data_IF_927458141343
#
_entry.id   IF_927458141343
#
_cell.length_a   1.000
_cell.length_b   1.000
_cell.length_c   1.000
_cell.angle_alpha   90.00
_cell.angle_beta   90.00
_cell.angle_gamma   90.00
#
_symmetry.space_group_name_H-M   'P 1'
#
loop_
_entity.id
_entity.type
_entity.pdbx_description
1 polymer ?
#
# COMPACT_ATOMS: atom_id res chain seq x y z
N UNK A 1 24.32 -15.37 20.78
CA UNK A 1 24.57 -16.15 19.06
C UNK A 1 23.17 -17.23 19.09
N UNK A 2 22.45 -17.16 18.03
CA UNK A 2 21.60 -18.27 17.28
C UNK A 2 22.45 -18.97 16.10
N UNK A 3 23.27 -20.15 16.55
CA UNK A 3 24.34 -20.68 15.72
C UNK A 3 23.79 -21.35 15.07
N UNK A 4 22.86 -22.15 15.25
CA UNK A 4 21.69 -23.30 14.78
C UNK A 4 20.76 -22.81 13.91
N UNK A 5 20.22 -23.69 13.14
CA UNK A 5 18.97 -23.12 12.24
C UNK A 5 17.54 -24.03 13.33
N UNK A 6 18.12 -24.96 14.03
CA UNK A 6 17.37 -25.11 15.18
C UNK A 6 16.75 -24.46 16.50
N UNK A 7 17.83 -23.60 16.86
CA UNK A 7 17.50 -22.16 17.83
C UNK A 7 17.10 -21.36 17.54
N UNK A 8 17.31 -21.21 16.04
CA UNK A 8 16.91 -19.85 15.43
C UNK A 8 15.24 -20.13 14.90
N UNK A 9 14.98 -21.51 14.57
CA UNK A 9 13.61 -21.59 14.12
C UNK A 9 12.43 -21.57 15.82
N UNK A 10 13.06 -22.44 16.70
CA UNK A 10 12.69 -22.17 17.73
C UNK A 10 12.43 -20.82 18.55
N UNK A 11 13.71 -19.93 18.48
CA UNK A 11 13.45 -18.56 18.22
C UNK A 11 12.32 -18.16 17.85
N UNK A 12 12.46 -18.02 16.45
CA UNK A 12 11.00 -17.16 16.15
C UNK A 12 9.76 -17.87 16.25
N UNK A 13 9.85 -19.06 16.80
CA UNK A 13 8.65 -19.56 17.43
C UNK A 13 8.33 -19.33 18.75
N UNK A 14 9.32 -18.81 20.00
CA UNK A 14 8.60 -18.48 20.96
C UNK A 14 8.23 -16.49 20.59
N UNK A 15 8.96 -16.19 20.04
CA UNK A 15 8.67 -15.19 19.58
C UNK A 15 7.72 -15.03 19.23
N UNK A 16 6.94 -15.49 18.01
CA UNK A 16 5.79 -15.78 17.96
C UNK A 16 4.43 -16.34 18.54
N UNK A 17 4.56 -17.19 19.00
CA UNK A 17 3.89 -17.31 20.85
C UNK A 17 3.89 -16.11 21.63
N UNK A 18 4.78 -15.46 22.08
CA UNK A 18 4.78 -14.49 23.01
C UNK A 18 4.12 -13.15 22.26
N UNK A 19 4.16 -12.64 21.01
CA UNK A 19 3.76 -11.72 20.07
C UNK A 19 2.35 -11.73 19.88
N UNK A 20 1.77 -13.49 19.58
CA UNK A 20 0.30 -13.64 18.73
C UNK A 20 -0.53 -13.77 20.29
N UNK A 21 0.33 -14.89 21.27
CA UNK A 21 -0.44 -15.39 22.19
C UNK A 21 -1.02 -14.38 23.29
N UNK A 22 -0.99 -13.55 23.38
CA UNK A 22 -1.32 -12.38 23.85
C UNK A 22 -3.07 -12.50 25.02
N UNK A 23 -3.42 -12.31 26.01
CA UNK A 23 -4.44 -13.51 26.74
C UNK A 23 -5.96 -13.20 26.03
N UNK A 24 -6.64 -13.77 26.48
CA UNK A 24 -7.94 -14.41 25.23
C UNK A 24 -8.80 -13.47 26.38
N UNK A 25 -9.76 -12.83 25.26
CA UNK A 25 -10.57 -11.66 25.88
C UNK A 25 -11.51 -13.15 27.13
N UNK A 26 -12.58 -12.59 27.84
CA UNK A 26 -13.23 -13.44 29.22
C UNK A 26 -13.69 -14.32 27.73
N UNK A 27 -14.16 -15.42 28.84
CA UNK A 27 -14.93 -16.88 27.78
C UNK A 27 -15.97 -16.23 27.98
N UNK A 28 -16.83 -15.36 28.22
CA UNK A 28 -18.02 -15.11 28.15
C UNK A 28 -17.70 -14.15 27.02
N UNK A 29 -16.92 -13.13 26.87
CA UNK A 29 -17.04 -12.34 25.23
C UNK A 29 -17.04 -12.71 24.31
N UNK A 30 -16.04 -13.88 24.52
CA UNK A 30 -15.88 -15.29 23.36
C UNK A 30 -17.33 -15.60 23.16
N UNK A 31 -18.16 -16.47 23.96
CA UNK A 31 -19.33 -17.02 24.19
C UNK A 31 -20.28 -16.18 23.16
N UNK A 32 -20.42 -14.69 24.08
CA UNK A 32 -21.35 -13.76 23.69
C UNK A 32 -21.23 -13.37 22.06
N UNK A 33 -19.76 -12.84 21.64
CA UNK A 33 -20.23 -12.69 19.86
C UNK A 33 -19.94 -14.24 18.98
N UNK A 34 -19.51 -15.32 19.61
CA UNK A 34 -20.28 -16.28 18.58
C UNK A 34 -21.84 -17.01 18.74
N UNK A 35 -22.31 -16.78 19.92
CA UNK A 35 -23.74 -16.57 19.74
C UNK A 35 -24.08 -15.49 18.70
N UNK A 36 -23.96 -14.17 18.90
CA UNK A 36 -24.11 -13.51 17.83
C UNK A 36 -23.86 -13.93 16.23
N UNK A 37 -22.90 -14.41 16.35
CA UNK A 37 -22.33 -14.77 14.61
C UNK A 37 -23.03 -15.71 14.15
N UNK A 38 -23.44 -16.80 15.15
CA UNK A 38 -23.96 -18.24 14.93
C UNK A 38 -26.08 -17.36 14.25
N UNK A 39 -26.34 -16.35 15.49
CA UNK A 39 -27.33 -15.90 15.02
C UNK A 39 -28.11 -15.15 13.82
N UNK A 40 -26.77 -14.09 13.49
CA UNK A 40 -26.81 -13.37 12.01
C UNK A 40 -26.47 -14.35 11.03
N UNK A 41 -25.43 -15.80 10.91
CA UNK A 41 -25.32 -15.93 9.79
C UNK A 41 -26.38 -17.30 9.46
N UNK A 42 -27.44 -17.27 10.09
CA UNK A 42 -28.83 -17.99 9.94
C UNK A 42 -29.55 -17.19 9.50
N UNK A 43 -29.90 -15.47 9.28
CA UNK A 43 -30.25 -14.91 8.60
C UNK A 43 -29.95 -15.14 7.25
N UNK A 44 -31.24 -16.01 6.59
CA UNK A 44 -31.55 -15.77 5.16
C UNK A 44 -31.94 -14.51 4.70
N UNK A 45 -31.06 -13.75 4.66
CA UNK A 45 -31.71 -12.26 3.05
C UNK A 45 -30.35 -13.30 2.53
N UNK A 46 -30.94 -12.83 1.34
CA UNK A 46 -30.89 -13.39 -0.13
C UNK A 46 -29.91 -12.08 -0.82
N UNK A 47 -28.85 -11.83 0.11
CA UNK A 47 -27.51 -11.20 -0.60
C UNK A 47 -26.97 -11.38 -1.18
N UNK A 48 -26.64 -11.04 -2.45
CA UNK A 48 -25.85 -11.23 -3.51
C UNK A 48 -24.33 -11.96 -3.10
N UNK A 49 -23.94 -11.40 -2.36
CA UNK A 49 -22.28 -11.83 -2.06
C UNK A 49 -22.57 -13.34 -0.92
N UNK A 50 -24.09 -13.69 -0.61
CA UNK A 50 -23.98 -15.00 -0.08
C UNK A 50 -23.95 -16.32 -1.03
N UNK A 51 -24.17 -15.83 -2.59
CA UNK A 51 -24.36 -16.66 -3.23
C UNK A 51 -23.40 -17.51 -3.58
N UNK A 52 -24.01 -19.07 -4.13
CA UNK A 52 -22.80 -19.99 -4.78
C UNK A 52 -21.35 -19.15 -5.31
N UNK A 53 -20.66 -19.77 -5.17
CA UNK A 53 -19.21 -19.24 -6.50
C UNK A 53 -19.21 -19.35 -7.59
N UNK A 54 -19.26 -18.65 -8.45
CA UNK A 54 -19.40 -19.42 -10.06
C UNK A 54 -17.74 -20.22 -10.72
N UNK A 55 -17.95 -20.52 -11.52
CA UNK A 55 -16.84 -20.73 -12.57
C UNK A 55 -15.99 -19.79 -12.80
N UNK A 56 -16.70 -18.77 -13.47
CA UNK A 56 -15.74 -17.66 -13.61
C UNK A 56 -15.34 -16.88 -12.50
N UNK A 57 -15.95 -16.66 -11.65
CA UNK A 57 -15.30 -16.24 -10.22
C UNK A 57 -13.47 -17.19 -9.79
N UNK A 58 -13.98 -18.46 -10.17
CA UNK A 58 -13.12 -19.03 -9.86
C UNK A 58 -12.05 -18.68 -10.66
N UNK A 59 -12.09 -18.86 -12.40
CA UNK A 59 -11.43 -18.79 -13.23
C UNK A 59 -10.39 -17.19 -13.18
N UNK A 60 -11.11 -16.52 -12.98
CA UNK A 60 -10.87 -15.30 -12.45
C UNK A 60 -9.79 -15.18 -11.98
N UNK A 61 -9.84 -15.64 -10.59
CA UNK A 61 -8.83 -16.17 -9.79
C UNK A 61 -7.82 -16.50 -9.36
N UNK A 62 -7.78 -17.70 -10.07
CA UNK A 62 -6.87 -18.74 -10.35
C UNK A 62 -5.82 -18.16 -11.67
N UNK A 63 -6.54 -17.33 -12.87
CA UNK A 63 -5.98 -16.77 -14.08
C UNK A 63 -5.16 -15.78 -13.41
N UNK A 64 -5.59 -14.88 -12.44
CA UNK A 64 -4.69 -13.68 -11.87
C UNK A 64 -4.29 -14.03 -10.38
N UNK A 65 -3.77 -15.45 -9.85
CA UNK A 65 -3.15 -15.76 -9.18
C UNK A 65 -1.41 -15.38 -9.32
N UNK A 66 -1.09 -14.40 -8.27
CA UNK A 66 0.32 -13.90 -8.43
C UNK A 66 1.16 -15.30 -8.22
N UNK A 67 2.55 -15.37 -9.06
CA UNK A 67 3.40 -16.46 -9.03
C UNK A 67 4.34 -15.92 -7.41
N UNK A 68 3.86 -17.18 -6.27
CA UNK A 68 4.48 -17.08 -5.18
C UNK A 68 4.84 -18.53 -4.69
N UNK A 69 5.85 -18.54 -3.84
CA UNK A 69 6.16 -19.65 -3.20
C UNK A 69 4.89 -20.29 -2.92
N UNK A 70 4.90 -21.77 -3.26
CA UNK A 70 3.47 -22.49 -2.01
C UNK A 70 3.78 -22.75 -1.21
N UNK A 71 2.63 -23.39 -0.09
CA UNK A 71 2.88 -24.14 0.98
C UNK A 71 3.35 -24.96 1.74
N UNK A 72 3.35 -26.24 2.48
CA UNK A 72 3.79 -26.93 3.01
C UNK A 72 3.31 -27.69 1.77
N UNK A 73 2.15 -27.57 1.37
CA UNK A 73 2.18 -29.03 0.41
C UNK A 73 2.76 -28.68 -1.18
N UNK A 74 3.37 -27.62 -1.38
CA UNK A 74 4.51 -27.84 -2.24
C UNK A 74 3.39 -27.53 -3.59
N UNK A 75 2.45 -26.81 -3.30
CA UNK A 75 1.39 -27.01 -4.61
C UNK A 75 1.81 -25.63 -4.96
N UNK A 76 2.65 -25.41 -6.16
CA UNK A 76 2.92 -24.16 -6.81
C UNK A 76 1.67 -23.26 -7.47
N UNK A 77 1.06 -22.16 -7.62
CA UNK A 77 0.71 -21.38 -8.06
C UNK A 77 0.04 -21.81 -9.77
N UNK A 78 0.75 -21.98 -10.28
CA UNK A 78 1.36 -22.16 -12.14
C UNK A 78 1.13 -24.02 -12.26
N UNK A 79 0.78 -24.61 -11.60
CA UNK A 79 -0.12 -25.98 -11.60
C UNK A 79 -1.79 -25.71 -11.54
N UNK A 80 -2.10 -24.63 -10.63
CA UNK A 80 -3.48 -24.53 -10.39
C UNK A 80 -3.99 -23.73 -11.59
N UNK A 81 -3.23 -23.03 -12.27
CA UNK A 81 -3.52 -22.30 -13.32
C UNK A 81 -3.50 -23.02 -14.84
N UNK A 82 -3.20 -24.17 -14.34
CA UNK A 82 -3.18 -25.36 -15.68
C UNK A 82 -3.89 -26.47 -15.27
N UNK A 83 -4.77 -26.51 -14.29
CA UNK A 83 -5.71 -27.61 -13.58
C UNK A 83 -6.91 -27.51 -14.84
N UNK A 84 -6.44 -29.25 -15.54
CA UNK A 84 -8.24 -29.19 -16.71
C UNK A 84 -8.98 -28.77 -16.03
N UNK A 85 -10.24 -28.71 -16.88
CA UNK A 85 -11.19 -28.33 -16.64
C UNK A 85 -12.25 -29.06 -15.57
N UNK A 86 -12.11 -30.22 -15.18
CA UNK A 86 -12.91 -31.05 -14.46
C UNK A 86 -12.01 -31.44 -13.45
N UNK A 87 -11.38 -30.93 -13.08
CA UNK A 87 -10.69 -30.83 -11.46
C UNK A 87 -11.07 -28.91 -11.19
N UNK A 88 -10.97 -28.51 -12.27
CA UNK A 88 -11.28 -26.78 -11.74
C UNK A 88 -12.98 -26.93 -11.44
N UNK A 89 -13.56 -28.05 -11.88
CA UNK A 89 -15.33 -28.14 -11.29
C UNK A 89 -15.25 -29.05 -10.13
N UNK A 90 -14.26 -29.53 -9.97
CA UNK A 90 -14.48 -30.48 -8.66
C UNK A 90 -13.32 -29.33 -7.13
N UNK A 91 -13.05 -28.53 -7.88
CA UNK A 91 -12.29 -27.34 -7.17
C UNK A 91 -13.55 -26.51 -6.88
N UNK A 92 -14.22 -26.03 -7.58
CA UNK A 92 -15.28 -25.33 -7.00
C UNK A 92 -16.14 -25.85 -6.50
N UNK A 93 -16.99 -27.50 -6.73
CA UNK A 93 -18.28 -28.43 -5.73
C UNK A 93 -17.26 -27.84 -4.44
N UNK A 94 -16.05 -28.41 -4.04
CA UNK A 94 -15.23 -28.10 -2.31
C UNK A 94 -15.28 -26.91 -2.17
N UNK A 95 -15.28 -25.68 -2.87
CA UNK A 95 -15.16 -24.29 -2.32
C UNK A 95 -16.55 -24.38 -1.84
N UNK A 96 -18.00 -24.36 -2.79
CA UNK A 96 -18.95 -23.97 -2.64
C UNK A 96 -19.33 -25.09 -1.65
N UNK A 97 -19.23 -26.04 -1.30
CA UNK A 97 -19.46 -26.97 -0.22
C UNK A 97 -19.21 -25.96 1.23
N UNK A 98 -17.49 -25.53 1.31
CA UNK A 98 -16.93 -24.65 2.19
C UNK A 98 -17.82 -23.58 2.58
N UNK A 99 -18.14 -23.00 1.41
CA UNK A 99 -18.83 -21.32 1.49
C UNK A 99 -20.35 -21.69 1.82
N UNK A 100 -20.82 -22.67 1.49
CA UNK A 100 -22.38 -23.02 2.06
C UNK A 100 -22.23 -23.23 3.66
N UNK A 101 -21.47 -23.72 4.13
CA UNK A 101 -21.57 -24.13 5.60
C UNK A 101 -20.61 -22.52 6.38
N UNK A 102 -19.91 -21.71 5.47
CA UNK A 102 -18.94 -20.80 6.07
C UNK A 102 -17.82 -21.24 6.94
N UNK A 103 -17.36 -22.21 6.07
CA UNK A 103 -16.09 -23.06 6.59
C UNK A 103 -14.97 -22.95 6.00
N UNK A 104 -13.51 -22.55 6.70
CA UNK A 104 -12.34 -22.43 6.11
C UNK A 104 -11.71 -23.76 6.24
N UNK A 105 -11.63 -24.51 5.34
CA UNK A 105 -10.58 -25.96 5.88
C UNK A 105 -9.48 -25.62 6.63
N UNK A 106 -9.04 -26.77 7.82
CA UNK A 106 -8.25 -26.51 8.54
C UNK A 106 -6.77 -26.90 7.66
N UNK A 107 -6.83 -28.26 7.38
CA UNK A 107 -5.46 -28.23 5.81
C UNK A 107 -4.98 -26.85 5.30
N UNK A 108 -6.21 -25.49 4.76
CA UNK A 108 -5.22 -24.84 4.32
C UNK A 108 -5.12 -23.64 5.57
N UNK A 109 -5.56 -23.71 6.75
CA UNK A 109 -4.92 -22.77 7.85
C UNK A 109 -3.95 -22.92 8.19
N UNK A 110 -3.05 -23.88 8.09
CA UNK A 110 -1.70 -24.54 8.27
C UNK A 110 -0.89 -23.54 7.35
N UNK A 111 -0.02 -22.85 8.14
CA UNK A 111 0.85 -21.87 7.20
C UNK A 111 2.28 -22.29 7.35
N UNK A 112 3.15 -22.36 6.75
CA UNK A 112 4.71 -22.44 7.11
C UNK A 112 5.42 -20.58 6.74
N UNK A 113 5.77 -20.60 8.15
CA UNK A 113 6.43 -19.01 8.31
C UNK A 113 8.30 -19.26 7.99
N UNK A 114 8.87 -18.26 7.35
CA UNK A 114 9.71 -18.34 6.46
C UNK A 114 10.33 -17.10 7.64
N UNK A 115 11.71 -17.15 7.65
CA UNK A 115 12.55 -15.64 8.33
C UNK A 115 12.82 -14.46 7.32
N UNK A 116 12.45 -13.45 7.13
CA UNK A 116 13.59 -12.77 6.19
C UNK A 116 14.43 -11.73 7.44
N UNK A 117 15.45 -11.40 7.06
CA UNK A 117 16.39 -10.92 7.96
C UNK A 117 15.83 -9.42 7.40
N UNK A 118 15.47 -8.03 7.92
CA UNK A 118 15.37 -6.82 7.26
C UNK A 118 16.97 -6.01 7.15
N UNK A 119 16.82 -5.64 5.89
CA UNK A 119 18.15 -5.22 5.36
C UNK A 119 19.14 -3.62 6.38
N UNK A 120 19.96 -4.46 6.06
CA UNK A 120 20.90 -3.14 7.11
C UNK A 120 20.51 -3.45 8.36
N UNK A 121 20.15 -4.58 9.32
CA UNK A 121 19.76 -4.86 10.34
C UNK A 121 20.53 -5.94 11.09
N UNK A 122 21.15 -6.25 12.17
CA UNK A 122 21.46 -7.39 13.05
C UNK A 122 20.63 -8.14 12.67
N UNK A 123 21.08 -9.47 12.22
CA UNK A 123 20.68 -10.78 11.91
C UNK A 123 20.55 -11.72 12.87
N UNK A 124 21.19 -11.25 13.94
CA UNK A 124 20.99 -11.90 15.46
C UNK A 124 19.72 -11.73 16.44
N UNK A 125 19.35 -10.84 16.19
CA UNK A 125 17.80 -9.87 16.89
C UNK A 125 16.66 -10.92 16.02
N UNK A 126 15.53 -11.92 16.82
CA UNK A 126 14.94 -11.98 16.39
C UNK A 126 13.56 -11.22 15.72
N UNK A 127 14.14 -10.06 16.32
CA UNK A 127 13.16 -8.87 16.26
C UNK A 127 13.20 -8.21 15.07
N UNK A 128 14.14 -8.36 14.81
CA UNK A 128 15.09 -7.48 12.95
C UNK A 128 14.63 -8.67 11.81
N UNK A 129 13.90 -9.81 11.91
CA UNK A 129 12.94 -10.17 10.67
C UNK A 129 12.21 -9.99 10.75
N UNK A 130 11.44 -10.17 9.25
CA UNK A 130 9.99 -10.39 8.63
C UNK A 130 9.74 -11.75 8.91
N UNK A 131 8.38 -12.04 9.53
CA UNK A 131 8.02 -13.40 9.06
C UNK A 131 7.17 -13.31 8.41
N UNK A 132 7.29 -14.41 7.49
CA UNK A 132 6.32 -14.53 6.40
C UNK A 132 5.70 -15.67 6.29
N UNK A 133 4.23 -15.59 6.13
CA UNK A 133 3.50 -16.76 6.54
C UNK A 133 3.12 -17.24 5.02
N UNK A 134 3.51 -18.64 4.71
CA UNK A 134 3.32 -19.58 3.76
C UNK A 134 1.87 -20.17 3.67
N UNK A 135 1.20 -19.68 2.91
CA UNK A 135 -0.59 -20.75 3.18
C UNK A 135 -0.04 -21.73 1.54
N UNK A 136 -1.48 -22.45 1.90
CA UNK A 136 -1.61 -23.49 0.40
C UNK A 136 -2.53 -22.84 0.05
N UNK A 137 -1.72 -23.10 -1.73
CA UNK A 137 -2.43 -21.90 -2.77
C UNK A 137 -3.77 -22.26 -3.01
N UNK A 138 -4.52 -23.34 -2.52
CA UNK A 138 -6.01 -23.59 -2.98
C UNK A 138 -6.79 -22.67 -2.00
N UNK A 139 -6.26 -22.74 -0.89
CA UNK A 139 -6.78 -21.82 0.10
C UNK A 139 -6.61 -20.52 -0.18
N UNK A 140 -5.50 -20.05 -0.83
CA UNK A 140 -5.41 -18.51 -1.48
C UNK A 140 -6.72 -18.16 -2.61
N UNK A 141 -6.89 -19.46 -2.84
CA UNK A 141 -7.92 -19.37 -3.91
C UNK A 141 -9.42 -19.21 -3.60
N UNK A 142 -9.48 -19.86 -2.23
CA UNK A 142 -10.67 -19.71 -1.57
C UNK A 142 -11.17 -17.98 -1.25
N UNK A 143 -9.75 -17.78 0.17
CA UNK A 143 -9.76 -16.71 0.54
C UNK A 143 -10.15 -15.30 -0.70
N UNK A 144 -9.13 -15.29 -1.54
CA UNK A 144 -9.37 -14.22 -2.74
C UNK A 144 -10.81 -13.74 -3.14
N UNK A 145 -11.64 -15.40 -3.48
CA UNK A 145 -13.09 -15.06 -3.90
C UNK A 145 -13.35 -14.37 -2.72
N UNK A 146 -13.98 -14.80 -1.50
CA UNK A 146 -14.63 -13.88 -0.68
C UNK A 146 -13.50 -12.69 -0.48
N UNK A 147 -12.35 -12.17 -0.44
CA UNK A 147 -12.09 -10.84 -0.58
C UNK A 147 -12.45 -9.82 -1.43
N UNK A 148 -12.47 -10.39 -2.86
CA UNK A 148 -13.80 -10.28 -4.02
C UNK A 148 -14.60 -8.98 -3.62
N UNK A 149 -15.67 -10.38 -3.28
CA UNK A 149 -16.76 -10.25 -2.44
C UNK A 149 -17.10 -9.05 -1.42
N UNK A 150 -15.87 -9.28 -0.41
CA UNK A 150 -16.10 -7.89 0.64
C UNK A 150 -15.28 -6.84 0.22
N UNK A 151 -14.47 -6.74 -0.94
CA UNK A 151 -14.01 -5.78 -1.61
C UNK A 151 -15.30 -4.52 -2.29
N UNK A 152 -15.79 -5.64 -3.10
CA UNK A 152 -16.82 -5.07 -3.95
C UNK A 152 -18.32 -4.10 -2.71
N UNK A 153 -18.43 -5.13 -1.85
CA UNK A 153 -19.43 -4.57 -0.80
C UNK A 153 -19.13 -3.87 0.32
N UNK A 154 -17.52 -3.44 0.63
CA UNK A 154 -17.26 -2.35 1.23
C UNK A 154 -17.00 -1.02 0.21
N UNK A 155 -16.80 -1.25 -0.94
CA UNK A 155 -17.06 0.19 -1.54
C UNK A 155 -18.36 0.64 -1.98
N UNK A 156 -19.40 -0.03 -2.28
CA UNK A 156 -20.48 -0.34 -2.45
C UNK A 156 -21.41 0.75 -1.15
N UNK A 157 -20.96 0.29 -0.15
CA UNK A 157 -21.52 0.12 1.26
C UNK A 157 -20.90 2.07 1.34
N UNK A 158 -20.28 2.77 0.54
CA UNK A 158 -18.83 3.41 1.21
C UNK A 158 -18.52 3.37 2.68
N UNK A 159 -18.16 2.08 3.26
CA UNK A 159 -17.55 1.80 4.60
C UNK A 159 -15.93 2.39 4.71
N UNK A 160 -15.71 2.49 3.14
CA UNK A 160 -14.19 3.38 3.28
C UNK A 160 -14.11 4.98 3.52
N UNK A 161 -14.04 5.74 4.00
CA UNK A 161 -13.72 7.41 3.42
C UNK A 161 -12.65 8.03 2.47
N UNK A 162 -12.90 8.42 1.68
CA UNK A 162 -12.12 9.04 0.56
C UNK A 162 -10.38 9.08 0.71
N UNK A 163 -10.40 8.91 2.09
CA UNK A 163 -8.68 9.66 2.19
C UNK A 163 -8.13 8.29 2.86
N UNK A 164 -8.75 7.28 3.11
CA UNK A 164 -7.98 5.84 3.31
C UNK A 164 -7.48 5.22 2.10
N UNK A 165 -6.69 5.27 1.48
CA UNK A 165 -6.05 4.73 -0.12
C UNK A 165 -5.46 3.63 0.26
N UNK A 166 -4.86 3.36 1.51
CA UNK A 166 -3.78 1.37 1.64
C UNK A 166 -5.10 0.52 1.62
N UNK A 167 -4.28 -0.24 0.83
CA UNK A 167 -4.85 -1.79 0.09
C UNK A 167 -5.95 -1.67 -0.34
N UNK A 168 -6.55 -0.46 -0.51
CA UNK A 168 -7.98 -0.28 -1.82
C UNK A 168 -7.39 0.00 -3.80
N UNK A 169 -8.69 -0.73 -4.02
CA UNK A 169 -8.79 -0.71 -5.17
C UNK A 169 -8.60 0.91 -6.28
N UNK A 170 -7.84 0.71 -6.93
CA UNK A 170 -7.45 2.09 -7.86
C UNK A 170 -7.12 3.40 -7.10
N UNK A 171 -6.83 3.07 -5.57
CA UNK A 171 -5.87 4.04 -4.85
C UNK A 171 -4.64 3.67 -4.63
N UNK A 172 -3.72 5.42 -4.50
CA UNK A 172 -2.46 5.22 -3.81
C UNK A 172 -2.06 5.99 -3.15
N UNK A 173 -0.76 5.32 -2.28
CA UNK A 173 -0.78 6.65 -1.35
C UNK A 173 -0.06 7.70 -1.92
N UNK A 174 0.13 7.90 -3.16
CA UNK A 174 0.53 9.54 -3.71
C UNK A 174 -0.68 10.35 -3.52
N UNK A 175 -1.94 9.40 -3.46
CA UNK A 175 -3.54 10.58 -3.51
C UNK A 175 -2.92 11.39 -1.90
N UNK A 176 -2.58 10.73 -0.84
CA UNK A 176 -2.67 11.28 0.25
C UNK A 176 -1.34 12.11 0.43
N UNK A 177 -0.25 11.90 -0.15
CA UNK A 177 0.62 12.88 -0.57
C UNK A 177 0.08 14.48 -1.00
N UNK A 178 -0.44 14.25 -2.58
CA UNK A 178 -1.21 15.95 -2.92
C UNK A 178 -1.83 16.14 -1.93
N UNK A 179 -3.21 15.17 -1.22
CA UNK A 179 -3.74 16.03 0.14
C UNK A 179 -3.00 17.01 0.72
N UNK A 180 -1.80 16.58 1.80
CA UNK A 180 -0.73 16.93 2.65
C UNK A 180 -0.06 17.96 2.08
N UNK A 181 0.45 18.38 0.61
CA UNK A 181 0.66 18.90 0.22
C UNK A 181 0.53 20.18 -0.33
N UNK A 182 -1.36 19.72 -1.30
CA UNK A 182 -1.69 21.07 -0.73
C UNK A 182 -2.23 21.84 0.18
N UNK A 183 -2.50 20.73 1.19
CA UNK A 183 -2.90 21.50 2.91
C UNK A 183 -1.93 22.23 3.32
N UNK A 184 -0.60 21.44 2.79
CA UNK A 184 1.24 22.56 3.52
C UNK A 184 0.83 24.04 2.44
N UNK A 185 0.54 23.69 1.39
CA UNK A 185 0.94 25.12 0.75
C UNK A 185 -0.27 26.23 0.85
N UNK A 186 -1.88 25.86 1.29
CA UNK A 186 -2.53 26.50 1.68
C UNK A 186 -2.61 27.49 2.39
N UNK A 187 -1.90 26.37 3.94
CA UNK A 187 -1.67 26.93 5.27
C UNK A 187 -0.46 27.70 5.26
N UNK A 188 0.68 27.55 4.29
CA UNK A 188 1.60 28.48 4.26
C UNK A 188 1.34 29.80 3.21
N UNK A 189 0.38 29.67 2.31
CA UNK A 189 0.18 31.24 2.10
C UNK A 189 -0.85 32.08 2.62
N UNK A 190 -1.11 31.60 3.58
CA UNK A 190 -2.62 32.55 4.29
C UNK A 190 -1.34 32.60 5.80
N UNK A 191 0.21 32.39 6.01
CA UNK A 191 0.58 32.83 6.50
C UNK A 191 0.57 32.69 8.10
N UNK A 192 -0.52 30.86 8.40
CA UNK A 192 -0.41 29.66 8.74
C UNK A 192 0.01 28.83 8.93
N UNK A 193 -0.22 28.24 10.17
CA UNK A 193 0.68 26.79 11.13
C UNK A 193 0.05 25.68 10.64
N UNK A 194 0.96 24.83 10.29
CA UNK A 194 0.19 23.63 9.92
C UNK A 194 0.75 22.64 10.70
N UNK A 195 0.41 21.78 11.44
CA UNK A 195 0.76 20.90 12.49
C UNK A 195 0.45 19.78 12.20
N UNK A 196 1.61 18.57 12.04
CA UNK A 196 1.17 16.98 10.90
C UNK A 196 1.50 16.29 12.17
N UNK A 197 0.84 15.09 12.57
CA UNK A 197 1.07 14.34 13.56
C UNK A 197 0.76 13.17 12.57
N UNK A 198 1.92 12.17 12.90
CA UNK A 198 2.24 10.85 12.13
C UNK A 198 2.09 9.87 13.38
N UNK A 199 0.78 9.37 13.38
CA UNK A 199 0.61 7.98 13.90
C UNK A 199 1.42 6.39 12.98
N UNK A 200 1.73 5.61 13.63
CA UNK A 200 2.04 4.63 13.65
C UNK A 200 1.69 3.26 14.56
N UNK A 201 0.76 2.12 14.11
CA UNK A 201 0.34 1.41 14.63
C UNK A 201 1.12 0.17 14.97
N UNK A 202 1.92 0.01 15.91
CA UNK A 202 2.97 -1.39 16.01
C UNK A 202 1.91 -2.61 16.32
N UNK A 203 2.85 -3.32 14.94
CA UNK A 203 2.17 -4.93 14.80
C UNK A 203 0.54 -5.25 14.71
N UNK A 204 0.15 -3.77 13.42
CA UNK A 204 -0.91 -3.53 13.47
C UNK A 204 -2.08 -5.46 13.10
N UNK A 205 -1.49 -6.02 11.98
CA UNK A 205 -2.15 -7.11 12.11
C UNK A 205 -1.83 -8.28 13.00
N UNK A 206 -0.47 -8.41 14.08
CA UNK A 206 -0.34 -9.31 15.23
C UNK A 206 -1.07 -9.14 16.03
N UNK A 207 -1.77 -7.61 16.12
CA UNK A 207 -2.61 -6.82 17.23
C UNK A 207 -3.84 -6.59 16.94
N UNK A 208 -4.24 -7.45 15.71
CA UNK A 208 -5.99 -7.58 15.67
C UNK A 208 -6.40 -8.49 16.84
N UNK A 209 -7.86 -7.68 17.12
CA UNK A 209 -8.54 -8.39 17.94
C UNK A 209 -9.95 -8.67 16.97
N UNK A 210 -9.94 -10.26 16.59
CA UNK A 210 -10.74 -10.82 15.95
C UNK A 210 -12.25 -10.80 16.15
N UNK A 211 -12.43 -11.27 17.46
CA UNK A 211 -13.76 -10.13 17.86
C UNK A 211 -14.32 -9.31 17.28
N UNK A 212 -13.45 -7.91 17.72
CA UNK A 212 -13.64 -6.61 17.07
C UNK A 212 -13.63 -6.74 15.72
N UNK A 213 -12.97 -7.62 14.82
CA UNK A 213 -13.69 -7.80 13.80
C UNK A 213 -14.43 -8.31 13.16
N UNK A 214 -14.64 -9.21 13.84
CA UNK A 214 -16.99 -9.84 13.72
C UNK A 214 -17.43 -8.77 13.87
N UNK A 215 -17.44 -8.16 15.33
CA UNK A 215 -18.67 -7.00 15.54
C UNK A 215 -18.57 -6.17 14.64
N UNK A 216 -17.44 -5.81 14.00
CA UNK A 216 -17.23 -4.60 12.98
C UNK A 216 -18.14 -4.95 11.31
N UNK A 217 -18.08 -6.62 11.00
CA UNK A 217 -18.37 -7.17 10.11
C UNK A 217 -20.30 -7.19 10.34
N UNK A 218 -20.58 -7.05 11.74
CA UNK A 218 -22.08 -6.90 11.53
C UNK A 218 -22.27 -6.01 11.80
N UNK A 219 -21.64 -5.12 12.21
CA UNK A 219 -22.10 -3.85 12.59
C UNK A 219 -22.14 -2.77 10.89
N UNK A 220 -21.30 -3.23 9.92
CA UNK A 220 -21.79 -2.94 8.44
C UNK A 220 -22.67 -3.91 7.99
N UNK A 221 -23.81 -4.38 8.55
CA UNK A 221 -25.37 -4.98 8.29
C UNK A 221 -24.82 -6.68 7.60
N UNK A 222 -23.24 -6.91 7.63
CA UNK A 222 -23.31 -8.39 7.11
C UNK A 222 -23.54 -9.70 7.79
N UNK A 223 -24.42 -10.43 7.14
CA UNK A 223 -25.11 -11.08 7.72
C UNK A 223 -24.33 -12.58 6.73
N UNK A 224 -25.10 -13.77 7.30
CA UNK A 224 -25.18 -15.51 6.26
C UNK A 224 -23.89 -15.31 6.87
N UNK A 225 -23.07 -16.07 5.43
CA UNK A 225 -22.24 -17.14 5.13
C UNK A 225 -20.59 -16.35 5.37
N UNK A 226 -20.61 -15.13 4.96
CA UNK A 226 -19.64 -14.63 4.82
C UNK A 226 -19.00 -14.13 6.29
N UNK A 227 -20.28 -13.92 7.22
CA UNK A 227 -20.01 -13.86 8.91
C UNK A 227 -19.45 -14.85 9.77
N UNK A 228 -19.65 -16.13 9.12
CA UNK A 228 -19.94 -17.48 9.72
C UNK A 228 -18.13 -18.24 8.49
N UNK A 229 -17.88 -17.42 7.60
CA UNK A 229 -16.65 -17.28 6.97
C UNK A 229 -15.59 -16.63 7.65
N UNK A 230 -15.56 -15.75 8.50
CA UNK A 230 -15.04 -14.50 8.90
C UNK A 230 -14.54 -15.24 10.23
N UNK A 231 -15.38 -15.99 11.36
CA UNK A 231 -15.01 -16.94 11.97
C UNK A 231 -14.47 -17.81 12.16
N UNK A 232 -14.32 -18.79 11.12
CA UNK A 232 -13.99 -19.95 10.74
C UNK A 232 -12.36 -19.29 10.00
N UNK A 233 -12.30 -18.14 9.44
CA UNK A 233 -10.96 -18.00 8.45
C UNK A 233 -9.90 -17.41 10.00
N UNK A 234 -10.38 -16.92 10.85
CA UNK A 234 -9.40 -16.42 12.02
C UNK A 234 -9.09 -17.19 13.10
N UNK A 235 -10.03 -18.50 13.46
CA UNK A 235 -9.67 -19.28 14.42
C UNK A 235 -9.16 -20.44 14.00
N UNK A 236 -8.54 -20.97 14.98
CA UNK A 236 -7.80 -22.46 14.87
C UNK A 236 -6.68 -22.51 13.56
N UNK A 237 -5.95 -21.44 13.48
CA UNK A 237 -5.17 -21.32 12.56
C UNK A 237 -3.18 -21.68 12.81
N UNK A 238 -2.82 -23.01 12.62
CA UNK A 238 -1.51 -23.30 13.32
C UNK A 238 -0.27 -22.90 12.20
N UNK A 239 0.71 -22.68 12.62
CA UNK A 239 1.98 -22.23 11.61
C UNK A 239 3.14 -23.10 12.32
N UNK A 240 3.94 -23.25 11.33
CA UNK A 240 5.47 -24.03 11.60
C UNK A 240 6.30 -22.86 11.03
N UNK A 241 7.46 -22.79 12.10
CA UNK A 241 8.74 -21.91 11.66
C UNK A 241 9.40 -23.28 11.02
N UNK A 242 9.93 -22.49 10.28
CA UNK A 242 10.96 -22.94 9.17
C UNK A 242 12.45 -22.33 8.95
N UNK A 243 13.98 -23.02 9.36
CA UNK A 243 14.92 -22.54 8.91
C UNK A 243 15.77 -23.19 8.06
N UNK A 244 15.73 -23.02 6.95
CA UNK A 244 16.43 -24.21 6.35
C UNK A 244 15.72 -25.44 6.16
N UNK A 245 16.41 -26.67 6.70
CA UNK A 245 15.67 -27.89 6.70
C UNK A 245 15.33 -28.11 8.17
N UNK A 246 15.31 -27.17 9.13
CA UNK A 246 14.92 -27.38 10.39
C UNK A 246 13.34 -27.07 10.71
N UNK A 247 12.93 -27.23 11.18
CA UNK A 247 11.45 -27.18 11.91
C UNK A 247 10.98 -27.10 13.14
N UNK A 248 10.35 -25.71 13.40
CA UNK A 248 9.20 -25.90 14.60
C UNK A 248 7.84 -26.05 14.41
N UNK A 249 7.51 -26.66 15.54
CA UNK A 249 5.97 -26.42 14.84
C UNK A 249 5.13 -25.40 16.40
N UNK A 250 4.27 -24.66 16.05
CA UNK A 250 3.71 -23.88 16.55
C UNK A 250 2.37 -24.11 16.81
N UNK A 251 1.42 -24.62 17.44
CA UNK A 251 -0.01 -24.66 17.08
C UNK A 251 -1.04 -23.11 18.00
N UNK A 252 -1.72 -23.02 17.41
CA UNK A 252 -2.80 -21.33 17.57
C UNK A 252 -3.14 -21.00 18.84
N UNK A 253 -2.90 -19.88 19.39
CA UNK A 253 -3.01 -19.19 21.12
C UNK A 253 -4.20 -18.15 20.11
N UNK A 254 -5.40 -17.77 20.63
CA UNK A 254 -5.79 -16.28 20.61
C UNK A 254 -5.01 -15.16 20.77
N UNK A 255 -5.23 -13.85 20.29
CA UNK A 255 -4.51 -12.95 20.92
C UNK A 255 -5.43 -11.94 21.02
N UNK A 256 -5.26 -11.49 22.40
CA UNK A 256 -5.99 -10.47 22.91
C UNK A 256 -5.81 -9.75 24.18
N UNK A 257 -6.06 -8.62 24.46
CA UNK A 257 -5.87 -7.58 25.31
C UNK A 257 -4.61 -7.29 26.26
N UNK A 258 -4.32 -6.09 26.69
CA UNK A 258 -3.22 -5.70 27.35
C UNK A 258 -2.21 -4.78 26.81
N UNK A 259 -2.43 -4.01 25.36
CA UNK A 259 -1.45 -2.96 24.74
C UNK A 259 -1.50 -2.22 25.07
N UNK A 260 -0.84 -1.71 26.55
CA UNK A 260 -1.12 -0.11 27.39
C UNK A 260 -0.96 0.76 26.20
N UNK A 261 -0.40 1.46 25.33
CA UNK A 261 -0.81 2.42 24.25
C UNK A 261 -2.02 2.21 23.47
N UNK A 262 -2.23 1.30 22.91
CA UNK A 262 -3.90 1.31 22.48
C UNK A 262 -5.19 1.34 23.17
N UNK A 263 -4.89 0.65 24.70
CA UNK A 263 -5.49 0.76 25.60
C UNK A 263 -5.88 2.12 25.93
N UNK A 264 -4.80 2.85 26.13
CA UNK A 264 -4.75 4.45 26.66
C UNK A 264 -5.11 5.14 25.44
N UNK A 265 -4.87 4.78 24.54
CA UNK A 265 -5.49 5.97 23.30
C UNK A 265 -6.78 5.78 23.01
N UNK A 266 -7.27 4.44 23.31
CA UNK A 266 -8.86 3.90 23.34
C UNK A 266 -10.06 4.71 24.53
N UNK A 267 -8.86 4.72 25.48
CA UNK A 267 -9.13 4.86 27.08
C UNK A 267 -9.65 6.70 26.76
N UNK A 268 -8.56 7.75 26.18
CA UNK A 268 -8.53 8.75 26.23
C UNK A 268 -9.44 9.04 24.97
N UNK A 269 -9.66 8.61 23.86
CA UNK A 269 -10.59 8.60 22.74
C UNK A 269 -12.34 8.60 23.21
N UNK A 270 -12.40 7.82 24.29
CA UNK A 270 -13.46 7.66 24.59
C UNK A 270 -14.24 8.68 25.88
N UNK A 271 -13.22 9.04 26.46
CA UNK A 271 -13.11 10.00 27.47
C UNK A 271 -13.68 11.50 27.04
N UNK A 272 -12.64 11.84 25.96
CA UNK A 272 -12.83 12.85 25.16
C UNK A 272 -14.57 12.77 24.62
N UNK A 273 -15.20 11.57 23.78
CA UNK A 273 -16.42 11.29 23.76
C UNK A 273 -17.31 11.55 24.41
N UNK A 274 -17.50 11.19 25.65
CA UNK A 274 -17.83 11.65 27.30
C UNK A 274 -18.14 12.80 27.61
N UNK A 275 -16.69 13.46 27.87
CA UNK A 275 -16.90 14.50 28.41
C UNK A 275 -16.85 15.83 28.00
N UNK A 276 -17.07 15.44 26.39
CA UNK A 276 -16.90 16.79 25.40
C UNK A 276 -15.86 17.62 25.97
N UNK A 277 -14.77 17.77 25.53
CA UNK A 277 -13.40 18.68 25.65
C UNK A 277 -13.89 20.30 25.21
N UNK A 278 -13.96 20.74 26.44
CA UNK A 278 -13.76 22.70 26.43
C UNK A 278 -12.06 22.50 25.90
N UNK A 279 -11.66 23.18 24.73
CA UNK A 279 -10.61 23.12 24.61
C UNK A 279 -10.49 24.25 25.39
N UNK A 280 -9.47 23.89 26.31
CA UNK A 280 -8.82 25.21 27.41
C UNK A 280 -8.17 25.69 26.32
N UNK A 281 -8.41 27.20 26.35
CA UNK A 281 -7.60 27.71 25.59
C UNK A 281 -5.90 27.53 26.04
N UNK A 282 -5.27 27.27 24.65
CA UNK A 282 -4.03 27.02 25.33
C UNK A 282 -2.84 28.24 26.11
N UNK A 283 -2.46 27.99 27.25
CA UNK A 283 -1.96 29.30 27.66
C UNK A 283 -1.30 29.73 26.76
N UNK A 284 -1.02 31.26 27.23
CA UNK A 284 -0.35 32.50 25.76
C UNK A 284 1.24 32.30 26.10
N UNK A 285 1.64 31.92 27.16
CA UNK A 285 3.16 31.63 27.20
C UNK A 285 3.38 30.56 26.53
N UNK A 286 2.79 29.76 25.98
CA UNK A 286 3.25 28.23 25.34
C UNK A 286 3.03 28.86 23.90
N UNK A 287 2.55 29.78 23.73
CA UNK A 287 1.83 30.44 22.46
C UNK A 287 3.33 31.24 21.57
N UNK A 288 4.21 32.24 22.88
CA UNK A 288 5.03 32.99 22.73
C UNK A 288 5.84 32.29 22.40
N UNK A 289 6.42 30.79 23.20
CA UNK A 289 7.41 30.16 22.95
C UNK A 289 7.66 29.06 21.63
N UNK A 290 5.98 29.24 21.58
CA UNK A 290 6.23 27.99 20.18
C UNK A 290 6.55 29.46 19.30
N UNK A 291 6.07 31.01 19.22
CA UNK A 291 6.41 31.97 17.91
C UNK A 291 7.71 31.71 18.12
N UNK A 292 8.16 32.41 19.32
CA UNK A 292 9.85 32.28 19.44
C UNK A 292 10.77 31.01 18.74
N UNK A 293 10.43 30.13 19.16
CA UNK A 293 10.44 28.73 18.79
C UNK A 293 10.37 28.79 16.95
N UNK A 294 9.50 29.35 16.56
CA UNK A 294 8.81 29.25 15.46
C UNK A 294 9.86 30.57 14.07
N UNK A 295 9.75 31.45 14.95
CA UNK A 295 10.75 32.70 14.13
C UNK A 295 12.41 32.29 14.17
N UNK A 296 12.61 31.21 15.23
CA UNK A 296 14.48 30.55 14.80
C UNK A 296 14.24 29.80 14.03
N UNK A 297 13.28 28.87 14.05
CA UNK A 297 12.74 27.65 12.93
C UNK A 297 12.98 28.32 11.28
N UNK A 298 12.16 29.65 11.47
CA UNK A 298 12.00 30.21 9.95
C UNK A 298 13.38 30.79 9.70
N UNK A 299 14.30 31.50 10.57
CA UNK A 299 15.37 31.89 9.99
C UNK A 299 16.29 30.92 10.01
N UNK A 300 16.20 29.87 10.94
CA UNK A 300 17.24 29.03 10.81
C UNK A 300 17.00 27.89 9.28
N UNK A 301 15.69 28.06 8.95
CA UNK A 301 15.03 27.39 7.47
C UNK A 301 15.60 28.12 6.04
N UNK A 302 15.23 29.21 6.38
CA UNK A 302 15.77 30.42 5.47
C UNK A 302 16.86 30.45 4.86
N UNK A 303 17.87 30.05 6.20
CA UNK A 303 19.43 30.11 6.06
C UNK A 303 19.28 28.89 5.31
N UNK A 304 19.05 27.73 5.91
CA UNK A 304 19.50 26.27 4.94
C UNK A 304 18.49 25.87 3.85
N UNK A 305 17.71 26.92 3.59
CA UNK A 305 16.94 26.97 2.23
C UNK A 305 17.88 27.52 1.29
N UNK A 306 18.92 28.48 1.95
CA UNK A 306 19.78 29.00 0.51
C UNK A 306 21.13 28.37 0.37
N UNK A 307 21.03 28.04 2.10
CA UNK A 307 22.77 27.19 1.41
C UNK A 307 22.63 25.84 1.07
N UNK A 308 21.23 25.15 0.88
CA UNK A 308 21.29 23.31 0.47
C UNK A 308 20.44 23.88 -1.15
N UNK A 309 19.79 24.32 -1.15
CA UNK A 309 18.98 24.49 -2.31
C UNK A 309 18.91 25.17 -3.60
N UNK A 310 19.53 26.38 -3.19
CA UNK A 310 19.77 27.60 -4.35
C UNK A 310 18.57 27.58 -5.27
N UNK A 311 17.54 28.90 -4.76
CA UNK A 311 16.19 29.19 -5.16
C UNK A 311 15.63 28.04 -5.43
N UNK A 312 15.73 26.55 -5.66
CA UNK A 312 14.59 25.76 -6.24
C UNK A 312 13.66 25.37 -5.73
N UNK A 313 13.09 25.86 -4.37
CA UNK A 313 11.88 25.86 -3.91
C UNK A 313 11.60 27.17 -3.52
N UNK A 314 11.75 27.94 -4.66
CA UNK A 314 10.54 29.42 -4.74
C UNK A 314 9.17 29.14 -5.04
N UNK A 315 8.35 29.12 -3.85
CA UNK A 315 6.91 29.03 -4.10
C UNK A 315 6.74 30.12 -5.14
N UNK A 316 6.69 29.07 -6.55
CA UNK A 316 5.35 29.73 -7.40
C UNK A 316 3.98 29.11 -6.97
N UNK A 317 2.80 30.03 -7.03
CA UNK A 317 1.55 29.84 -6.81
C UNK A 317 1.29 28.51 -8.00
N UNK A 318 1.25 27.15 -7.70
CA UNK A 318 0.04 26.52 -8.40
C UNK A 318 -1.49 26.75 -8.34
N UNK A 319 -1.54 27.45 -9.57
CA UNK A 319 -3.24 27.29 -10.03
C UNK A 319 -4.38 26.44 -9.93
N UNK A 320 -3.89 25.34 -9.40
CA UNK A 320 -4.15 23.73 -9.84
C UNK A 320 -4.99 23.00 -8.88
N UNK A 321 -6.52 22.34 -9.57
CA UNK A 321 -7.50 22.04 -8.50
C UNK A 321 -6.71 20.27 -9.02
N UNK A 322 -6.05 19.89 -7.84
CA UNK A 322 -5.14 18.89 -8.08
C UNK A 322 -5.72 17.62 -7.81
N UNK A 323 -7.23 17.08 -7.14
CA UNK A 323 -8.15 16.45 -6.76
C UNK A 323 -9.00 15.78 -8.36
N UNK A 324 -9.44 17.22 -8.88
CA UNK A 324 -10.21 16.90 -10.42
C UNK A 324 -9.12 16.70 -11.79
N UNK A 325 -7.58 16.71 -11.58
CA UNK A 325 -7.01 16.28 -12.78
C UNK A 325 -6.68 14.81 -12.25
N UNK A 326 -6.36 14.66 -10.72
CA UNK A 326 -5.75 13.15 -10.20
C UNK A 326 -7.29 12.28 -10.66
N UNK A 327 -8.61 12.17 -10.88
CA UNK A 327 -9.98 11.71 -11.02
C UNK A 327 -9.63 11.53 -12.32
N UNK A 328 -9.37 12.35 -13.38
CA UNK A 328 -9.24 12.08 -14.41
C UNK A 328 -7.77 11.10 -15.41
N UNK A 329 -6.98 10.79 -14.87
CA UNK A 329 -5.68 10.16 -14.99
C UNK A 329 -5.87 8.76 -14.71
N UNK A 330 -4.98 8.53 -14.96
CA UNK A 330 -4.75 6.71 -14.46
C UNK A 330 -3.56 7.07 -13.36
N UNK A 331 -3.64 5.91 -12.73
CA UNK A 331 -2.79 5.82 -11.61
C UNK A 331 -0.68 5.55 -12.27
N UNK A 332 -0.81 5.40 -13.78
CA UNK A 332 0.51 5.16 -14.34
C UNK A 332 0.46 6.93 -14.35
N UNK A 333 -0.43 7.65 -15.26
CA UNK A 333 0.09 9.00 -15.36
C UNK A 333 0.40 9.80 -14.23
N UNK A 334 -0.53 9.47 -12.92
CA UNK A 334 -0.16 10.55 -12.41
C UNK A 334 0.85 10.51 -11.15
N UNK A 335 1.55 9.03 -11.25
CA UNK A 335 2.61 8.96 -10.63
C UNK A 335 3.86 9.72 -11.65
N UNK A 336 4.26 9.59 -12.88
CA UNK A 336 4.34 10.38 -13.75
C UNK A 336 4.68 12.00 -13.32
N UNK A 337 3.37 12.49 -13.58
CA UNK A 337 3.33 13.78 -13.18
C UNK A 337 4.12 14.28 -12.35
N UNK A 338 3.49 13.70 -10.95
CA UNK A 338 3.93 13.49 -9.29
C UNK A 338 5.20 13.53 -9.66
N UNK A 339 6.12 12.97 -9.97
CA UNK A 339 7.33 12.42 -10.03
C UNK A 339 8.06 13.97 -10.84
N UNK A 340 7.60 14.27 -11.86
CA UNK A 340 8.10 15.10 -12.47
C UNK A 340 8.17 16.21 -11.57
N UNK A 341 6.73 16.86 -10.86
CA UNK A 341 6.58 17.65 -9.89
C UNK A 341 7.13 18.17 -8.81
N UNK A 342 7.75 16.80 -7.81
CA UNK A 342 8.08 16.56 -7.09
C UNK A 342 9.82 16.19 -7.01
N UNK A 343 10.21 16.43 -8.29
CA UNK A 343 11.23 16.00 -8.57
C UNK A 343 12.54 14.97 -8.70
N UNK A 344 11.39 13.89 -8.18
CA UNK A 344 12.00 12.25 -7.97
C UNK A 344 11.30 11.34 -9.20
N UNK A 345 11.54 12.15 -10.56
CA UNK A 345 11.59 11.29 -11.63
C UNK A 345 12.54 10.77 -11.97
N UNK A 346 13.41 10.44 -11.29
CA UNK A 346 14.78 9.70 -11.88
C UNK A 346 15.32 9.93 -12.83
N UNK A 347 15.78 11.37 -13.50
CA UNK A 347 16.19 12.15 -14.50
C UNK A 347 17.99 12.18 -14.02
N UNK A 348 18.95 12.02 -14.26
CA UNK A 348 20.28 11.96 -13.95
C UNK A 348 20.85 12.88 -13.01
N UNK A 349 19.99 14.08 -12.71
CA UNK A 349 20.40 14.96 -11.65
C UNK A 349 19.54 14.41 -10.52
N UNK A 350 19.00 13.81 -10.76
CA UNK A 350 18.20 12.78 -9.23
C UNK A 350 18.93 11.55 -9.10
N UNK A 351 19.52 11.05 -9.97
CA UNK A 351 20.25 9.61 -9.89
C UNK A 351 21.61 10.39 -9.02
N UNK A 352 22.51 11.13 -10.13
CA UNK A 352 23.62 11.79 -9.12
C UNK A 352 23.23 11.92 -7.80
N UNK A 353 22.18 13.11 -7.33
CA UNK A 353 22.36 12.89 -5.79
C UNK A 353 22.01 11.93 -4.87
N UNK A 354 20.88 11.59 -5.28
CA UNK A 354 20.45 10.07 -4.60
C UNK A 354 21.55 8.87 -4.47
N UNK A 355 22.08 8.46 -5.25
CA UNK A 355 22.78 7.11 -6.01
C UNK A 355 24.12 7.44 -6.45
N UNK A 356 24.75 8.50 -6.48
CA UNK A 356 25.71 8.43 -6.91
C UNK A 356 26.41 8.64 -8.62
N UNK A 357 25.28 8.20 -8.71
CA UNK A 357 25.60 8.13 -11.00
C UNK A 357 26.01 9.30 -11.67
N UNK A 358 26.22 8.80 -12.73
CA UNK A 358 26.84 10.19 -13.60
C UNK A 358 25.22 10.97 -13.33
N UNK A 359 25.13 12.65 -13.83
CA UNK A 359 24.21 13.54 -13.56
C UNK A 359 23.86 13.59 -15.19
N UNK A 360 24.35 13.34 -15.84
CA UNK A 360 24.63 13.90 -17.47
C UNK A 360 23.64 12.87 -18.06
N UNK A 361 22.89 13.44 -19.14
CA UNK A 361 22.12 13.05 -20.18
C UNK A 361 22.95 12.10 -20.92
N UNK A 362 22.23 10.50 -20.82
CA UNK A 362 23.15 9.82 -21.72
C UNK A 362 23.43 10.27 -23.20
N UNK A 363 22.50 10.78 -23.77
CA UNK A 363 22.32 10.93 -25.40
C UNK A 363 23.11 12.49 -25.85
N UNK A 364 23.32 13.62 -24.94
CA UNK A 364 23.63 14.50 -25.45
C UNK A 364 24.60 15.13 -24.17
N UNK A 365 24.51 14.72 -23.23
CA UNK A 365 25.97 14.56 -21.76
C UNK A 365 25.56 15.84 -21.32
N UNK A 366 24.50 16.71 -21.25
CA UNK A 366 24.68 17.58 -20.72
C UNK A 366 23.33 17.27 -18.83
N UNK A 367 23.69 17.73 -18.23
CA UNK A 367 23.07 17.76 -16.99
C UNK A 367 21.79 17.26 -17.47
N UNK A 368 20.88 16.14 -17.27
CA UNK A 368 19.91 16.18 -17.30
C UNK A 368 18.70 16.48 -15.67
N UNK A 369 18.98 17.89 -16.45
CA UNK A 369 17.15 18.00 -15.54
C UNK A 369 15.93 18.38 -15.85
N UNK A 370 14.77 18.28 -15.09
CA UNK A 370 13.08 18.04 -15.49
C UNK A 370 13.16 19.21 -16.86
N UNK A 371 13.74 20.45 -16.69
CA UNK A 371 13.41 21.38 -17.68
C UNK A 371 14.38 20.62 -18.80
N UNK A 372 15.78 20.40 -19.40
CA UNK A 372 16.41 19.70 -20.39
C UNK A 372 15.53 18.16 -20.53
N UNK A 373 14.78 17.65 -19.80
CA UNK A 373 14.09 16.51 -20.14
C UNK A 373 12.88 16.68 -20.95
N UNK A 374 12.35 17.88 -20.52
CA UNK A 374 10.78 18.41 -20.86
C UNK A 374 10.75 18.86 -21.86
N UNK A 375 11.85 20.20 -22.07
CA UNK A 375 11.47 21.12 -23.16
C UNK A 375 12.73 21.44 -24.26
N UNK A 376 14.09 20.81 -24.11
CA UNK A 376 15.28 21.46 -24.08
C UNK A 376 16.32 20.00 -25.29
N UNK A 377 15.92 18.90 -24.49
CA UNK A 377 16.81 17.62 -25.14
C UNK A 377 16.77 17.43 -25.84
N UNK A 378 17.43 18.05 -27.34
CA UNK A 378 17.81 17.51 -28.66
C UNK A 378 16.95 16.24 -29.15
N UNK A 379 17.79 15.53 -28.71
CA UNK A 379 17.35 13.97 -28.77
C UNK A 379 15.84 13.01 -28.32
N UNK A 380 14.79 14.18 -27.86
CA UNK A 380 14.13 13.80 -27.29
C UNK A 380 12.87 15.00 -28.20
N UNK A 381 13.44 15.31 -28.92
CA UNK A 381 12.28 15.99 -29.95
C UNK A 381 11.06 15.65 -30.71
N UNK A 382 11.43 14.42 -31.31
CA UNK A 382 10.53 13.71 -31.67
C UNK A 382 9.09 13.56 -30.81
N UNK A 383 9.23 13.08 -29.71
CA UNK A 383 8.55 12.36 -29.03
C UNK A 383 7.53 14.21 -28.20
N UNK A 384 8.51 14.84 -28.08
CA UNK A 384 7.50 16.07 -27.79
C UNK A 384 6.49 16.77 -29.00
N UNK A 385 6.43 16.03 -30.07
CA UNK A 385 5.37 16.66 -31.23
C UNK A 385 4.46 17.13 -30.84
N UNK A 386 3.76 16.05 -30.44
CA UNK A 386 2.54 16.33 -29.59
C UNK A 386 1.94 17.12 -28.79
N UNK A 387 2.94 17.21 -28.18
CA UNK A 387 2.43 18.08 -27.05
C UNK A 387 2.73 19.64 -27.78
N UNK A 388 3.96 19.71 -28.57
CA UNK A 388 4.26 21.42 -29.44
C UNK A 388 2.77 21.39 -29.96
N UNK A 389 2.43 20.69 -30.96
CA UNK A 389 0.83 20.89 -31.92
C UNK A 389 0.05 21.04 -31.17
N UNK A 390 -0.06 20.04 -29.88
CA UNK A 390 -1.45 21.16 -28.96
C UNK A 390 -1.35 21.81 -28.23
N UNK A 391 -0.04 22.58 -28.41
CA UNK A 391 0.13 23.75 -27.23
C UNK A 391 -0.20 25.03 -28.76
N UNK A 392 0.30 24.42 -29.73
CA UNK A 392 0.23 25.38 -31.13
C UNK A 392 -1.70 25.91 -31.90
N UNK A 393 -2.16 24.81 -31.31
CA UNK A 393 -3.17 24.26 -31.88
C UNK A 393 -4.43 24.84 -30.72
N UNK A 394 -4.14 25.03 -29.38
CA UNK A 394 -4.86 25.86 -28.48
C UNK A 394 -3.89 26.96 -27.62
N UNK A 395 -3.16 27.85 -28.34
CA UNK A 395 -2.35 28.72 -28.02
C UNK A 395 -2.07 29.06 -26.74
N UNK A 396 -1.24 27.38 -26.15
CA UNK A 396 -0.96 27.45 -24.96
C UNK A 396 0.81 27.59 -25.07
N UNK A 397 1.57 28.66 -23.97
CA UNK A 397 2.64 28.58 -24.02
C UNK A 397 3.27 27.39 -23.39
N UNK A 398 4.64 27.28 -24.09
CA UNK A 398 5.30 25.53 -23.59
C UNK A 398 6.46 25.74 -22.30
N UNK A 399 5.59 25.64 -21.02
CA UNK A 399 6.85 25.77 -20.11
C UNK A 399 6.91 24.20 -19.58
N UNK A 400 7.90 24.46 -18.64
CA UNK A 400 7.59 22.98 -17.68
C UNK A 400 6.48 23.04 -16.77
N UNK A 401 5.61 24.01 -16.15
CA UNK A 401 4.25 24.40 -15.38
C UNK A 401 3.39 23.88 -16.48
N UNK A 402 3.19 24.08 -17.57
CA UNK A 402 2.07 23.84 -18.77
C UNK A 402 1.82 22.16 -18.78
N UNK A 403 3.35 21.66 -19.12
CA UNK A 403 3.58 20.39 -19.46
C UNK A 403 3.38 19.77 -17.98
N UNK A 404 3.53 19.86 -17.00
CA UNK A 404 2.80 19.65 -15.69
C UNK A 404 1.47 20.10 -15.33
N UNK A 405 0.99 19.91 -16.52
CA UNK A 405 -0.74 20.95 -16.37
C UNK A 405 -1.45 21.87 -15.31
N UNK A 406 -0.60 23.20 -14.90
CA UNK A 406 -0.86 24.33 -15.04
C UNK A 406 -1.68 25.18 -15.98
N UNK A 407 -2.57 24.90 -16.55
CA UNK A 407 -3.08 25.43 -17.62
C UNK A 407 -4.55 26.06 -17.05
N UNK A 408 -5.18 27.19 -17.86
CA UNK A 408 -5.78 28.03 -17.17
C UNK A 408 -7.28 27.19 -17.23
N UNK A 409 -7.83 26.23 -17.58
CA UNK A 409 -8.63 25.32 -17.76
C UNK A 409 -8.10 24.09 -17.51
N UNK A 410 -9.14 22.96 -17.02
CA UNK A 410 -8.79 22.16 -16.55
C UNK A 410 -8.65 20.91 -16.95
N UNK A 411 -9.35 21.14 -18.74
CA UNK A 411 -9.75 20.06 -19.93
C UNK A 411 -7.92 20.40 -20.21
N UNK A 412 -7.09 21.25 -20.78
CA UNK A 412 -5.65 21.49 -21.40
C UNK A 412 -5.05 21.05 -19.97
N UNK A 413 -5.08 21.33 -18.99
CA UNK A 413 -4.76 20.29 -17.56
C UNK A 413 -4.46 18.84 -18.28
N UNK A 414 -5.64 18.48 -18.04
CA UNK A 414 -5.44 17.37 -18.13
C UNK A 414 -5.06 16.38 -19.16
N UNK A 415 -5.33 17.33 -20.61
CA UNK A 415 -4.83 16.47 -21.71
C UNK A 415 -2.80 16.98 -22.01
N UNK A 416 -2.26 18.16 -21.32
CA UNK A 416 -1.11 17.96 -21.34
C UNK A 416 -0.81 17.28 -20.24
N UNK A 417 -1.29 16.69 -18.85
CA UNK A 417 -0.89 15.43 -18.37
C UNK A 417 -0.57 14.49 -18.88
N UNK A 418 -1.18 13.77 -19.74
CA UNK A 418 -1.85 12.89 -20.59
C UNK A 418 -0.70 13.09 -21.82
N UNK A 419 -0.20 13.95 -22.54
CA UNK A 419 0.62 14.03 -23.43
C UNK A 419 1.79 13.88 -22.58
N UNK A 420 2.45 15.01 -21.73
CA UNK A 420 3.74 14.63 -21.17
C UNK A 420 3.82 13.00 -20.30
N UNK A 421 2.61 12.66 -20.39
CA UNK A 421 3.23 11.33 -19.21
C UNK A 421 3.44 10.30 -20.63
N UNK A 422 2.81 10.60 -22.00
CA UNK A 422 3.18 9.81 -23.05
C UNK A 422 4.91 9.75 -23.46
N UNK A 423 4.99 11.34 -23.60
CA UNK A 423 6.45 12.27 -24.16
C UNK A 423 6.95 11.13 -23.61
N UNK A 424 7.17 11.20 -21.89
CA UNK A 424 8.15 10.80 -21.13
C UNK A 424 8.73 9.14 -21.02
N UNK A 425 7.25 8.62 -21.31
CA UNK A 425 7.09 7.14 -21.36
C UNK A 425 7.54 6.56 -23.01
N UNK A 426 7.59 7.00 -23.92
CA UNK A 426 8.38 7.01 -24.86
C UNK A 426 10.27 7.34 -25.08
N UNK A 427 10.25 8.27 -24.16
CA UNK A 427 11.69 8.39 -23.78
C UNK A 427 12.53 7.41 -22.67
N UNK A 428 11.89 7.11 -21.81
CA UNK A 428 12.33 5.76 -21.34
C UNK A 428 12.03 4.89 -21.71
N UNK A 429 11.10 4.27 -23.09
CA UNK A 429 11.37 2.81 -23.81
C UNK A 429 12.90 2.97 -24.69
N UNK A 430 13.00 4.27 -25.08
CA UNK A 430 14.31 4.47 -26.18
C UNK A 430 15.46 4.03 -25.18
N UNK A 431 15.40 4.72 -24.22
CA UNK A 431 16.68 4.50 -23.43
C UNK A 431 16.99 2.92 -23.42
N UNK A 432 15.90 2.17 -22.31
CA UNK A 432 15.93 0.91 -22.14
C UNK A 432 16.35 0.06 -23.70
N UNK A 433 15.97 0.33 -24.77
CA UNK A 433 16.35 -0.52 -26.18
C UNK A 433 17.73 -0.07 -26.66
N UNK A 434 18.06 1.02 -26.09
CA UNK A 434 19.85 1.60 -26.75
C UNK A 434 20.51 0.65 -25.56
N UNK A 435 20.49 0.58 -24.25
CA UNK A 435 21.27 0.17 -23.06
C UNK A 435 20.87 -1.35 -23.39
N UNK A 436 20.17 -2.27 -23.88
CA UNK A 436 19.45 -3.64 -24.73
C UNK A 436 20.40 -3.58 -25.50
N UNK A 437 20.45 -2.97 -26.72
CA UNK A 437 21.32 -2.83 -27.77
C UNK A 437 22.94 -2.50 -27.85
N UNK A 438 23.27 -2.22 -26.67
CA UNK A 438 24.65 -1.94 -25.79
C UNK A 438 25.01 -3.33 -25.24
N UNK A 439 24.01 -4.30 -24.13
CA UNK A 439 24.47 -5.03 -23.78
C UNK A 439 24.34 -5.98 -24.68
N UNK A 440 23.77 -6.58 -26.23
CA UNK A 440 23.43 -7.15 -26.79
C UNK A 440 25.09 -6.96 -27.95
N UNK A 441 25.58 -5.83 -27.82
CA UNK A 441 27.08 -5.88 -29.09
C UNK A 441 28.11 -6.14 -27.72
N UNK A 442 27.98 -5.90 -26.67
CA UNK A 442 29.33 -6.28 -25.84
C UNK A 442 29.31 -7.97 -25.44
N UNK A 443 28.21 -8.46 -25.49
CA UNK A 443 27.85 -9.95 -25.81
C UNK A 443 28.22 -10.55 -26.77
N UNK A 444 28.16 -9.73 -27.94
CA UNK A 444 29.00 -10.10 -29.36
C UNK A 444 30.13 -10.16 -29.52
N UNK A 445 31.34 -9.12 -28.77
CA UNK A 445 32.14 -8.84 -28.70
C UNK A 445 33.07 -9.73 -27.96
N UNK A 446 32.91 -10.56 -27.03
CA UNK A 446 32.48 -11.55 -26.20
C UNK A 446 32.29 -12.49 -27.09
N UNK A 447 33.20 -13.49 -27.57
CA UNK A 447 32.96 -14.50 -28.08
C UNK A 447 32.27 -15.81 -27.21
N UNK A 448 31.97 -16.38 -27.99
CA UNK A 448 31.22 -17.84 -26.40
C UNK A 448 31.96 -18.45 -25.64
#
# INVERSE_FOLDING_TARGET
MLVDNIDKANAGAEYLKNVIGRQDPSKDDCNRTIWKVKKVSQKKRMEDYNRPFTEREVNEVVKNLPNTTPGDDLIYPEFVKRLPEIWMKELLKIINIAWKSGYFPKIWKKGTVIMIPKPGKDSEKIENFRFITLLPVLGKVYERLVKNRLSWLIEEKKGLKDYQCGFRRNRSTLKNLVLLQRDALYVLQNGKIMIVVFLDVRGAFDNLVHLKMLEGMMAMGLVGNIVQFGMSYLTERAVVVKVGQSVSTVEWIPGHRGIEGNEAADQEAKDALANGTSVEEFAPTVINNIRSAMQQMRVARAQHIQDVTGNMFALKKTKLQPTKICSKLSRKQIRIIFRLRSGHAGYGVFKARTFGEDGNCSICSVPETREHLLLRCPAHEQQRLEVKRYCRTRNIHLTVETMLGECENIEDSVEMCKLTCSCVSKIKREGINQEKKVLRLEKKQKGP
#
